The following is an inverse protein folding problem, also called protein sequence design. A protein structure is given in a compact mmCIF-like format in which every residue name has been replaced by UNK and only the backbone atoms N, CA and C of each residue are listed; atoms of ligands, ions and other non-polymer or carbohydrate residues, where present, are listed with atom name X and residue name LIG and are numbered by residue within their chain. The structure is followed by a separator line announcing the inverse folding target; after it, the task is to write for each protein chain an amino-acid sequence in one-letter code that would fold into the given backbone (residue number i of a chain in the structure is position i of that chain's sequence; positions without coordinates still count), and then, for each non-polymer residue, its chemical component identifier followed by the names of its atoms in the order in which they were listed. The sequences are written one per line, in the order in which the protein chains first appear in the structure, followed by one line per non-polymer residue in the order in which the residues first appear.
data_IF_094761363665
#
_entry.id   IF_094761363665
#
_cell.length_a   1.000
_cell.length_b   1.000
_cell.length_c   1.000
_cell.angle_alpha   90.00
_cell.angle_beta   90.00
_cell.angle_gamma   90.00
#
_symmetry.space_group_name_H-M   'P 1'
#
loop_
_entity.id
_entity.type
_entity.pdbx_description
1 polymer ?
#
# COMPACT_ATOMS: atom_id res chain seq x y z
N UNK A 1 -0.97 16.10 -16.03
CA UNK A 1 0.81 16.58 -16.82
C UNK A 1 0.97 17.17 -15.09
N UNK A 2 0.87 17.99 -14.35
CA UNK A 2 1.97 18.18 -13.31
C UNK A 2 1.97 16.34 -12.55
N UNK A 3 1.64 15.55 -12.55
CA UNK A 3 1.95 14.46 -12.29
C UNK A 3 3.39 13.60 -12.90
N UNK A 4 4.11 14.48 -13.96
CA UNK A 4 4.87 14.11 -15.11
C UNK A 4 5.90 14.78 -14.27
N UNK A 5 5.80 16.07 -13.52
CA UNK A 5 7.36 16.53 -13.05
C UNK A 5 7.82 15.67 -11.89
N UNK A 6 7.29 14.87 -11.57
CA UNK A 6 7.45 14.10 -10.38
C UNK A 6 8.44 13.11 -10.60
N UNK A 7 8.91 12.90 -12.17
CA UNK A 7 9.67 11.98 -12.99
C UNK A 7 10.76 12.66 -12.96
N UNK A 8 11.14 14.18 -13.30
CA UNK A 8 12.18 14.92 -12.76
C UNK A 8 12.66 14.52 -11.59
N UNK A 9 11.99 15.06 -10.96
CA UNK A 9 12.80 15.88 -9.12
C UNK A 9 13.03 14.55 -8.98
N UNK A 10 12.27 12.83 -9.22
CA UNK A 10 12.55 11.67 -9.08
C UNK A 10 13.94 11.14 -9.87
N UNK A 11 14.56 11.69 -10.54
CA UNK A 11 15.64 11.44 -11.38
C UNK A 11 16.55 12.02 -10.68
N UNK A 12 16.15 13.38 -10.34
CA UNK A 12 17.43 14.56 -10.36
C UNK A 12 17.98 13.93 -8.63
N UNK A 13 17.13 13.36 -8.26
CA UNK A 13 17.20 13.14 -6.60
C UNK A 13 18.09 11.38 -6.54
N UNK A 14 17.41 10.92 -7.69
CA UNK A 14 18.65 9.48 -7.85
C UNK A 14 20.10 9.48 -8.30
N UNK A 15 20.05 10.92 -9.15
CA UNK A 15 21.07 11.02 -9.61
C UNK A 15 22.15 11.61 -8.64
N UNK A 16 22.09 12.15 -7.05
CA UNK A 16 22.31 12.21 -6.23
C UNK A 16 22.79 11.07 -4.96
N UNK A 17 22.44 10.25 -4.91
CA UNK A 17 22.40 8.76 -4.71
C UNK A 17 21.33 8.20 -3.44
N UNK A 18 21.20 6.97 -3.08
CA UNK A 18 19.75 6.45 -2.74
C UNK A 18 19.51 7.42 -1.44
N UNK A 19 20.60 7.68 -0.37
CA UNK A 19 20.74 8.29 0.78
C UNK A 19 19.19 9.04 0.76
N UNK A 20 19.54 9.92 -0.46
CA UNK A 20 18.71 10.61 -0.61
C UNK A 20 16.84 10.72 -1.13
N UNK A 21 16.94 9.88 -1.51
CA UNK A 21 15.65 8.71 -2.27
C UNK A 21 15.28 9.01 -0.68
N UNK A 22 15.55 7.91 0.13
CA UNK A 22 15.40 7.44 1.37
C UNK A 22 15.30 8.73 2.11
N UNK A 23 15.55 9.85 2.47
CA UNK A 23 15.40 10.89 3.02
C UNK A 23 14.19 11.46 2.83
N UNK A 24 14.07 11.85 1.51
CA UNK A 24 12.87 12.09 0.93
C UNK A 24 11.22 11.35 1.23
N UNK A 25 11.23 9.82 1.36
CA UNK A 25 10.70 8.74 1.54
C UNK A 25 9.88 8.73 3.07
N UNK A 26 11.22 9.19 3.82
CA UNK A 26 10.49 9.65 5.66
C UNK A 26 10.06 10.71 5.35
N UNK A 27 10.54 11.95 4.78
CA UNK A 27 9.74 13.39 4.55
C UNK A 27 8.25 13.20 4.54
N UNK A 28 8.06 12.21 3.39
CA UNK A 28 6.57 12.80 2.64
C UNK A 28 5.83 11.45 3.56
N UNK A 29 6.53 10.68 4.06
CA UNK A 29 5.57 9.76 5.37
C UNK A 29 5.62 10.16 6.78
N UNK A 30 6.24 11.00 7.28
CA UNK A 30 6.17 12.56 8.61
C UNK A 30 4.99 13.39 7.85
N UNK A 31 5.29 14.09 6.76
CA UNK A 31 4.21 15.08 5.99
C UNK A 31 2.94 14.42 6.02
N UNK A 32 2.69 13.01 5.60
CA UNK A 32 0.98 12.30 5.80
C UNK A 32 0.64 11.75 6.99
N UNK A 33 1.75 12.03 8.04
CA UNK A 33 1.39 10.93 9.33
C UNK A 33 1.29 12.26 10.09
N UNK A 34 1.63 13.49 9.93
CA UNK A 34 1.40 14.49 10.35
C UNK A 34 0.31 15.12 9.83
N UNK A 35 -0.32 15.20 8.80
CA UNK A 35 -1.58 16.13 8.19
C UNK A 35 -2.85 15.29 8.57
N UNK A 36 -2.67 13.79 8.76
CA UNK A 36 -3.53 12.83 9.36
C UNK A 36 -3.71 13.06 10.84
N UNK A 37 -2.67 13.05 11.52
CA UNK A 37 -2.75 13.80 12.94
C UNK A 37 -3.78 14.76 13.66
N UNK A 38 -3.24 16.08 12.65
CA UNK A 38 -3.64 16.78 12.81
C UNK A 38 -5.20 16.77 12.29
N UNK A 39 -5.56 16.23 11.59
CA UNK A 39 -6.90 15.83 11.77
C UNK A 39 -8.21 15.16 12.01
N UNK A 40 -6.72 14.36 12.62
CA UNK A 40 -7.92 13.15 13.61
C UNK A 40 -8.16 13.89 14.91
N UNK A 41 -6.67 15.04 15.31
CA UNK A 41 -7.03 16.04 16.66
C UNK A 41 -8.58 16.85 16.12
N UNK A 42 -8.54 17.11 15.13
CA UNK A 42 -9.58 18.36 14.74
C UNK A 42 -11.25 17.58 14.38
N UNK A 43 -10.89 16.10 14.50
CA UNK A 43 -12.25 15.14 14.31
C UNK A 43 -12.69 14.80 15.82
N UNK A 44 -11.70 14.98 16.68
CA UNK A 44 -12.30 14.78 18.57
C UNK A 44 -12.92 13.17 18.51
N UNK A 45 -12.05 12.46 18.02
CA UNK A 45 -13.00 11.18 18.46
C UNK A 45 -13.35 10.48 19.45
N UNK A 46 -14.42 9.36 19.64
CA UNK A 46 -14.58 9.30 21.10
C UNK A 46 -13.24 8.14 21.05
N UNK A 47 -12.77 8.38 22.40
CA UNK A 47 -11.43 7.13 22.27
C UNK A 47 -11.99 5.88 22.94
N UNK A 48 -13.11 5.69 23.69
CA UNK A 48 -13.67 4.10 23.98
C UNK A 48 -14.15 3.71 22.91
N UNK A 49 -15.29 4.35 21.88
CA UNK A 49 -15.30 3.69 20.52
C UNK A 49 -13.77 3.39 19.41
N UNK A 50 -13.36 4.18 19.43
CA UNK A 50 -11.65 3.63 18.76
C UNK A 50 -11.00 2.60 19.59
N UNK A 51 -11.00 2.36 21.05
CA UNK A 51 -10.35 1.41 21.39
C UNK A 51 -11.21 -0.02 21.36
N UNK A 52 -12.48 0.17 21.40
CA UNK A 52 -13.54 -0.49 21.07
C UNK A 52 -13.62 -1.32 19.99
N UNK A 53 -13.37 -0.85 18.49
CA UNK A 53 -12.98 -0.73 17.18
C UNK A 53 -11.71 -1.82 17.12
N UNK A 54 -10.91 -1.82 17.61
CA UNK A 54 -9.68 -2.38 17.14
C UNK A 54 -10.28 -3.76 17.82
N UNK A 55 -10.85 -4.17 18.48
CA UNK A 55 -11.65 -5.71 18.80
C UNK A 55 -12.33 -6.46 17.85
N UNK A 56 -11.94 -7.39 16.96
CA UNK A 56 -12.76 -8.00 15.76
C UNK A 56 -13.81 -8.26 16.29
N UNK A 57 -14.94 -7.82 15.12
CA UNK A 57 -16.43 -8.53 15.30
C UNK A 57 -16.82 -9.15 14.15
N UNK A 58 -17.50 -10.36 14.34
CA UNK A 58 -18.41 -11.33 13.67
C UNK A 58 -19.07 -10.37 12.74
N UNK A 59 -19.61 -9.31 13.13
CA UNK A 59 -20.30 -8.33 11.93
C UNK A 59 -19.60 -8.52 10.41
N UNK A 60 -18.49 -8.46 10.79
CA UNK A 60 -17.51 -8.10 9.19
C UNK A 60 -17.55 -9.69 8.43
N UNK A 61 -18.04 -10.76 8.84
CA UNK A 61 -18.14 -11.40 8.10
C UNK A 61 -19.49 -12.06 8.06
N UNK A 62 -20.65 -11.46 8.27
CA UNK A 62 -21.93 -11.82 8.26
C UNK A 62 -22.55 -10.43 6.98
N UNK A 63 -21.55 -9.46 7.22
CA UNK A 63 -21.86 -8.17 5.96
C UNK A 63 -21.31 -8.19 4.77
N UNK A 64 -21.92 -8.91 3.44
CA UNK A 64 -20.89 -8.25 2.55
C UNK A 64 -20.67 -7.16 2.00
N UNK A 65 -21.02 -6.15 2.12
CA UNK A 65 -20.28 -4.72 1.95
C UNK A 65 -19.48 -4.32 2.72
N UNK A 66 -19.31 -4.78 4.59
CA UNK A 66 -18.01 -4.96 5.44
C UNK A 66 -16.45 -5.69 4.70
N UNK A 67 -17.60 -6.93 4.39
CA UNK A 67 -16.52 -7.63 4.10
C UNK A 67 -15.66 -7.08 2.93
N UNK A 68 -16.34 -6.99 1.67
CA UNK A 68 -15.78 -6.49 0.50
C UNK A 68 -14.70 -5.46 1.18
N UNK A 69 -15.10 -4.21 1.68
CA UNK A 69 -14.34 -3.15 2.15
C UNK A 69 -12.95 -4.06 3.08
N UNK A 70 -13.02 -4.82 3.58
CA UNK A 70 -11.94 -5.39 4.31
C UNK A 70 -11.11 -5.88 3.77
N UNK A 71 -11.65 -6.67 2.86
CA UNK A 71 -10.39 -7.19 1.85
C UNK A 71 -9.78 -6.45 1.02
N UNK A 72 -10.57 -4.94 0.94
CA UNK A 72 -10.22 -4.10 -0.23
C UNK A 72 -8.76 -3.35 0.98
N UNK A 73 -8.93 -2.88 1.92
CA UNK A 73 -8.61 -2.62 2.94
C UNK A 73 -7.06 -3.26 3.45
N UNK A 74 -6.90 -5.53 3.30
CA UNK A 74 -6.43 -5.98 3.43
C UNK A 74 -5.25 -5.98 1.68
N UNK A 75 -5.99 -6.08 0.83
CA UNK A 75 -5.32 -5.66 -0.14
C UNK A 75 -4.61 -4.40 -0.86
N UNK A 76 -4.84 -3.36 -0.21
CA UNK A 76 -4.24 -2.53 -0.11
C UNK A 76 -2.84 -2.09 0.90
N UNK A 77 -3.25 -3.13 1.91
CA UNK A 77 -2.22 -2.78 2.73
C UNK A 77 -0.87 -3.67 2.42
N UNK A 78 -1.27 -4.76 1.76
CA UNK A 78 -0.32 -6.06 1.66
C UNK A 78 -0.43 -5.99 -0.02
N UNK A 79 0.36 -5.05 -0.61
CA UNK A 79 0.73 -4.96 -2.14
C UNK A 79 2.00 -5.99 -2.45
N UNK A 80 1.74 -6.73 -2.91
CA UNK A 80 2.45 -7.93 -3.57
C UNK A 80 3.87 -7.63 -4.44
N UNK A 81 3.87 -6.19 -5.15
CA UNK A 81 5.33 -5.23 -5.16
C UNK A 81 6.10 -5.35 -4.24
N UNK A 82 5.78 -5.00 -2.73
CA UNK A 82 6.44 -4.26 -1.44
C UNK A 82 7.62 -5.61 -1.22
N UNK A 83 6.85 -6.60 -1.52
CA UNK A 83 7.62 -8.34 -0.89
C UNK A 83 8.42 -8.51 -2.15
N UNK A 84 8.58 -7.92 -3.11
CA UNK A 84 9.92 -8.06 -3.88
C UNK A 84 10.61 -7.25 -3.90
N UNK A 85 10.21 -5.99 -3.59
CA UNK A 85 10.77 -4.92 -2.87
C UNK A 85 11.56 -5.00 -1.59
N UNK A 86 11.09 -5.36 -0.97
CA UNK A 86 11.78 -5.83 0.60
C UNK A 86 12.70 -6.43 0.42
N UNK A 87 12.51 -7.45 -0.38
CA UNK A 87 13.74 -8.64 -0.62
C UNK A 87 14.72 -8.46 -1.16
N UNK A 88 15.08 -6.89 -2.36
CA UNK A 88 15.91 -6.63 -2.49
C UNK A 88 16.60 -5.77 -1.75
N UNK A 89 15.81 -4.75 -1.35
CA UNK A 89 16.38 -3.69 -0.47
C UNK A 89 16.96 -3.92 0.25
N UNK A 90 17.24 -5.14 1.32
CA UNK A 90 17.66 -5.98 1.92
C UNK A 90 18.98 -6.32 2.07
N UNK A 91 19.07 -6.52 0.39
CA UNK A 91 20.26 -7.33 0.24
C UNK A 91 21.35 -5.75 -0.06
N UNK A 92 21.05 -5.07 -0.13
CA UNK A 92 21.76 -3.53 0.14
C UNK A 92 22.16 -3.50 1.19
N UNK A 93 21.62 -3.72 2.23
CA UNK A 93 23.03 -3.48 3.58
C UNK A 93 24.31 -3.91 3.35
N UNK A 94 25.13 -3.19 4.03
CA UNK A 94 26.66 -3.99 3.96
C UNK A 94 26.44 -5.20 5.19
N UNK A 95 26.49 -7.08 4.96
CA UNK A 95 26.77 -7.63 5.61
C UNK A 95 27.91 -8.90 5.50
N UNK A 96 28.37 -9.53 6.19
CA UNK A 96 29.29 -10.68 6.35
C UNK A 96 28.60 -11.93 5.53
N UNK A 97 28.77 -12.57 5.01
CA UNK A 97 28.68 -14.29 4.44
C UNK A 97 28.88 -15.37 5.44
N UNK A 98 29.32 -14.65 6.91
CA UNK A 98 29.14 -15.08 8.25
C UNK A 98 27.94 -15.72 8.58
N UNK A 99 27.35 -16.66 9.23
CA UNK A 99 26.16 -16.70 10.10
C UNK A 99 24.95 -15.95 11.23
N UNK A 100 26.61 -15.05 11.80
CA UNK A 100 26.63 -14.42 12.83
C UNK A 100 26.11 -12.45 12.26
N UNK A 101 26.42 -12.11 11.12
CA UNK A 101 26.41 -11.47 10.26
C UNK A 101 25.06 -11.35 9.80
N UNK A 102 24.90 -12.55 9.50
CA UNK A 102 22.99 -12.71 8.45
C UNK A 102 22.34 -12.33 9.93
N UNK A 103 22.37 -13.08 10.54
CA UNK A 103 21.24 -13.30 11.63
C UNK A 103 21.44 -11.84 12.62
N UNK A 104 21.85 -11.02 12.36
CA UNK A 104 21.55 -9.66 13.00
C UNK A 104 21.70 -8.89 11.96
N UNK A 105 21.79 -8.84 10.48
CA UNK A 105 21.11 -8.04 9.20
C UNK A 105 19.40 -8.21 9.40
N UNK A 106 19.21 -9.80 9.54
CA UNK A 106 17.78 -10.04 9.58
C UNK A 106 17.51 -9.97 10.74
N UNK A 107 17.83 -9.74 11.72
CA UNK A 107 17.33 -9.00 13.23
C UNK A 107 17.13 -7.43 12.87
N UNK A 108 17.94 -6.60 12.07
CA UNK A 108 17.72 -4.99 12.14
C UNK A 108 16.77 -5.27 10.94
N UNK A 109 17.06 -5.58 9.86
CA UNK A 109 16.26 -5.65 8.69
C UNK A 109 14.15 -6.36 9.13
N UNK A 110 14.36 -7.16 10.23
CA UNK A 110 13.22 -7.51 10.73
C UNK A 110 12.27 -6.21 11.70
N UNK A 111 12.85 -5.35 12.44
CA UNK A 111 12.99 -4.53 13.18
C UNK A 111 12.36 -3.33 12.56
N UNK A 112 13.25 -2.79 11.31
CA UNK A 112 12.99 -1.89 10.62
C UNK A 112 11.63 -1.84 9.77
N UNK A 113 11.45 -3.21 9.24
CA UNK A 113 10.04 -3.86 8.57
C UNK A 113 8.75 -3.72 9.31
N UNK A 114 9.05 -3.67 10.97
CA UNK A 114 7.95 -4.08 11.81
C UNK A 114 7.75 -2.48 12.40
N UNK A 115 8.59 -1.83 12.38
CA UNK A 115 8.26 -0.52 12.80
C UNK A 115 7.74 0.01 11.25
N UNK A 116 7.98 0.12 10.62
CA UNK A 116 7.07 1.03 9.11
C UNK A 116 5.88 0.22 9.25
N UNK A 117 5.40 -1.16 9.21
CA UNK A 117 4.26 -1.59 9.19
C UNK A 117 3.35 -0.90 10.09
N UNK A 118 4.10 -0.69 11.51
CA UNK A 118 3.08 -0.35 12.92
C UNK A 118 3.05 1.15 12.06
N UNK A 119 4.04 2.23 12.10
CA UNK A 119 3.86 3.03 11.84
C UNK A 119 2.53 3.41 10.48
N UNK A 120 2.42 2.39 9.03
CA UNK A 120 1.36 2.46 8.33
C UNK A 120 0.27 2.11 8.84
N UNK A 121 0.20 0.90 9.94
CA UNK A 121 -1.44 0.55 10.41
C UNK A 121 -1.87 1.89 11.17
N UNK A 122 -0.82 3.02 11.89
CA UNK A 122 -1.35 4.25 12.80
C UNK A 122 -1.84 5.09 11.91
N UNK A 123 -1.06 5.35 10.43
CA UNK A 123 -1.87 5.93 9.56
C UNK A 123 -2.67 5.77 8.70
N UNK A 124 -3.35 4.32 8.69
CA UNK A 124 -4.45 3.65 8.19
C UNK A 124 -5.44 3.68 9.19
N UNK A 125 -5.19 3.32 10.38
CA UNK A 125 -6.16 3.81 11.47
C UNK A 125 -6.63 5.41 11.63
N UNK A 126 -5.73 6.02 11.71
CA UNK A 126 -6.07 7.66 11.50
C UNK A 126 -6.87 7.80 10.37
N UNK A 127 -7.03 7.70 9.31
CA UNK A 127 -7.87 7.71 8.18
C UNK A 127 -9.40 7.29 8.53
N UNK A 128 -8.95 5.97 8.64
CA UNK A 128 -10.26 5.37 9.02
C UNK A 128 -11.28 5.63 9.93
N UNK A 129 -10.61 6.16 11.44
CA UNK A 129 -11.37 6.54 12.53
C UNK A 129 -11.53 8.30 12.45
N UNK A 130 -10.91 9.12 11.69
CA UNK A 130 -11.06 10.31 11.31
C UNK A 130 -12.19 10.56 10.01
N UNK A 131 -12.39 9.54 9.29
CA UNK A 131 -13.40 9.43 8.16
C UNK A 131 -14.69 8.68 8.74
N UNK A 132 -14.16 7.82 9.73
CA UNK A 132 -15.58 7.56 10.56
C UNK A 132 -16.55 8.90 11.45
N UNK A 133 -15.00 9.35 12.43
CA UNK A 133 -15.62 10.76 13.76
C UNK A 133 -16.40 11.81 12.57
N UNK A 134 -15.90 11.86 11.30
CA UNK A 134 -16.44 13.39 10.57
C UNK A 134 -17.69 13.07 10.01
N UNK A 135 -17.65 11.94 9.06
CA UNK A 135 -18.71 11.51 8.23
C UNK A 135 -19.47 10.59 9.07
N UNK A 136 -19.71 9.53 9.65
CA UNK A 136 -20.16 8.93 10.17
C UNK A 136 -21.74 9.34 10.94
N UNK A 137 -22.65 9.35 10.24
CA UNK A 137 -24.28 9.74 11.11
C UNK A 137 -24.03 11.18 10.55
N UNK A 138 -23.44 12.06 9.70
CA UNK A 138 -23.53 13.38 9.41
C UNK A 138 -24.74 13.83 8.81
N UNK A 139 -25.27 12.40 8.15
CA UNK A 139 -26.16 12.45 6.96
C UNK A 139 -25.66 12.38 6.11
N UNK A 140 -24.25 12.82 5.53
CA UNK A 140 -23.42 12.13 3.84
C UNK A 140 -22.88 10.80 4.22
N UNK A 141 -23.77 9.73 4.06
CA UNK A 141 -23.64 8.00 3.80
C UNK A 141 -23.17 8.02 2.70
N UNK A 142 -22.56 8.79 1.48
CA UNK A 142 -22.85 8.74 0.34
C UNK A 142 -21.58 9.59 -0.25
N UNK A 143 -20.36 9.33 0.68
CA UNK A 143 -18.98 9.94 0.90
C UNK A 143 -18.12 8.79 -0.32
N UNK A 144 -18.23 8.69 -1.57
CA UNK A 144 -17.65 7.28 -2.61
C UNK A 144 -16.49 8.27 -2.81
N UNK A 145 -16.18 9.42 -2.85
CA UNK A 145 -15.22 9.60 -3.82
C UNK A 145 -14.42 10.70 -3.08
N UNK A 146 -12.85 11.11 -3.43
CA UNK A 146 -12.00 11.85 -2.69
C UNK A 146 -12.04 13.32 -3.08
N UNK A 147 -12.60 14.08 -4.03
CA UNK A 147 -13.40 15.37 -4.24
C UNK A 147 -14.60 15.59 -3.05
N UNK A 148 -15.31 14.76 -2.92
CA UNK A 148 -16.46 14.80 -1.91
C UNK A 148 -16.01 14.75 -0.07
N UNK A 149 -14.80 14.10 0.05
CA UNK A 149 -14.30 14.15 1.15
C UNK A 149 -13.48 15.85 1.26
N UNK A 150 -12.78 16.07 0.16
CA UNK A 150 -11.90 17.16 0.16
C UNK A 150 -12.97 18.07 0.61
N UNK A 151 -14.09 18.23 0.10
CA UNK A 151 -15.23 19.35 -0.03
C UNK A 151 -16.05 19.21 1.57
N UNK A 152 -15.89 18.41 2.06
CA UNK A 152 -16.78 17.95 3.31
C UNK A 152 -15.34 18.28 4.99
N UNK A 153 -14.82 18.02 4.59
CA UNK A 153 -13.71 17.87 5.59
C UNK A 153 -13.99 19.70 5.82
N UNK A 154 -13.90 20.53 5.06
CA UNK A 154 -13.55 21.86 5.07
C UNK A 154 -15.09 22.14 5.79
N UNK A 155 -16.24 21.93 5.74
CA UNK A 155 -17.30 21.82 6.43
C UNK A 155 -17.23 21.03 7.32
N UNK A 156 -16.97 20.12 7.62
CA UNK A 156 -17.52 19.10 9.36
C UNK A 156 -16.52 19.58 10.02
N UNK A 157 -15.35 20.29 9.26
CA UNK A 157 -14.09 20.34 10.71
C UNK A 157 -14.07 21.48 10.78
N UNK A 158 -14.64 23.13 9.74
CA UNK A 158 -14.86 24.04 10.17
C UNK A 158 -13.66 24.95 9.91
N UNK A 159 -12.87 24.29 9.20
CA UNK A 159 -11.36 24.54 8.84
C UNK A 159 -11.23 24.40 7.27
N UNK A 160 -10.82 25.96 6.61
CA UNK A 160 -10.11 25.26 5.47
C UNK A 160 -9.02 24.89 5.62
N UNK A 161 -8.06 24.66 6.43
CA UNK A 161 -7.43 23.82 6.90
C UNK A 161 -6.88 22.55 6.67
N UNK A 162 -7.79 21.84 6.72
CA UNK A 162 -8.39 20.31 7.06
C UNK A 162 -8.11 19.73 5.40
N UNK A 163 -9.15 20.28 4.32
CA UNK A 163 -8.92 20.12 3.18
C UNK A 163 -7.91 20.09 2.38
N UNK A 164 -6.66 21.24 3.33
CA UNK A 164 -5.33 21.28 2.65
C UNK A 164 -4.36 20.45 2.44
N UNK A 165 -4.49 20.06 4.09
CA UNK A 165 -3.96 19.08 4.73
C UNK A 165 -4.54 18.08 3.87
N UNK A 166 -5.78 17.49 3.82
CA UNK A 166 -6.13 15.92 3.32
C UNK A 166 -5.18 16.19 1.95
N UNK A 167 -5.56 17.65 0.78
CA UNK A 167 -4.67 17.54 -0.36
C UNK A 167 -3.13 17.28 -0.46
N UNK A 168 -2.45 17.95 0.47
CA UNK A 168 -1.05 18.27 0.97
C UNK A 168 -0.82 16.41 0.88
N UNK A 169 -1.61 15.32 2.09
CA UNK A 169 -1.48 14.13 2.61
C UNK A 169 -1.93 12.84 0.94
N UNK A 170 -2.65 13.40 0.31
CA UNK A 170 -2.95 12.43 -1.19
C UNK A 170 -1.99 13.06 -2.22
N UNK A 171 -1.37 13.94 -2.17
CA UNK A 171 -0.46 15.14 -3.33
C UNK A 171 1.16 13.45 -2.65
N UNK A 172 1.20 14.21 -1.35
CA UNK A 172 2.43 13.07 -0.70
C UNK A 172 2.29 11.38 -0.58
N UNK A 173 1.24 11.30 -0.23
CA UNK A 173 0.96 9.69 -1.11
C UNK A 173 1.57 8.74 -2.60
N UNK A 174 0.67 9.70 -3.18
CA UNK A 174 0.84 9.81 -4.92
C UNK A 174 2.16 9.74 -4.93
N UNK A 175 3.46 10.54 -4.76
CA UNK A 175 4.72 10.34 -4.71
C UNK A 175 5.24 9.23 -4.44
N UNK A 176 4.99 8.57 -3.29
CA UNK A 176 5.57 7.75 -2.32
C UNK A 176 5.61 6.47 -3.20
N UNK A 177 4.10 6.21 -3.47
CA UNK A 177 3.54 4.92 -4.44
C UNK A 177 4.23 4.86 -5.67
N UNK A 178 4.51 6.26 -6.33
CA UNK A 178 5.32 6.00 -7.65
C UNK A 178 6.84 5.66 -7.71
N UNK A 179 6.98 6.12 -6.18
CA UNK A 179 8.97 5.74 -6.19
C UNK A 179 8.65 4.18 -6.08
N UNK A 180 8.49 3.83 -4.90
CA UNK A 180 8.23 2.18 -4.71
C UNK A 180 7.90 1.24 -5.70
N UNK A 181 6.72 2.23 -6.90
CA UNK A 181 6.31 1.36 -7.84
C UNK A 181 7.74 1.10 -8.65
N UNK A 182 8.43 1.92 -9.14
CA UNK A 182 9.00 1.89 -10.15
C UNK A 182 10.63 1.30 -9.74
N UNK A 183 10.80 1.07 -8.34
CA UNK A 183 11.80 0.30 -7.94
C UNK A 183 11.35 -1.21 -7.88
N UNK A 184 10.23 -1.38 -6.92
CA UNK A 184 9.75 -2.94 -7.46
C UNK A 184 9.31 -3.62 -8.84
N UNK A 185 9.12 -2.32 -9.69
CA UNK A 185 9.21 -2.78 -10.76
C UNK A 185 10.94 -3.14 -11.56
N UNK A 186 11.56 -2.64 -10.96
CA UNK A 186 12.93 -3.33 -11.56
C UNK A 186 13.33 -4.63 -11.30
N UNK A 187 12.88 -4.37 -9.79
CA UNK A 187 13.32 -5.75 -9.67
C UNK A 187 12.84 -7.01 -9.97
N UNK A 188 11.05 -6.81 -10.32
CA UNK A 188 10.48 -7.78 -10.92
C UNK A 188 10.99 -7.89 -12.66
N UNK A 189 11.46 -6.48 -13.13
CA UNK A 189 12.34 -6.89 -14.40
C UNK A 189 13.37 -7.61 -14.42
N UNK A 190 14.29 -6.86 -13.55
CA UNK A 190 15.46 -7.56 -13.86
C UNK A 190 15.54 -9.16 -13.51
N UNK A 191 14.90 -9.65 -12.12
CA UNK A 191 14.87 -10.89 -11.56
C UNK A 191 13.78 -11.67 -12.36
N UNK A 192 12.60 -11.44 -13.19
CA UNK A 192 11.92 -12.53 -13.80
C UNK A 192 12.26 -12.53 -15.33
N UNK A 193 12.29 -11.51 -15.83
CA UNK A 193 12.88 -11.48 -17.45
C UNK A 193 13.98 -11.08 -17.78
N UNK A 194 15.10 -10.66 -17.08
CA UNK A 194 16.26 -10.31 -17.10
C UNK A 194 16.67 -8.98 -18.15
N UNK A 195 15.69 -8.07 -17.82
CA UNK A 195 15.02 -6.87 -18.47
C UNK A 195 15.93 -5.62 -17.83
N UNK A 196 17.26 -4.94 -18.62
CA UNK A 196 17.58 -3.87 -17.82
C UNK A 196 17.05 -2.41 -18.35
N UNK A 197 16.45 -1.75 -17.78
CA UNK A 197 16.01 -0.54 -18.42
C UNK A 197 15.94 0.53 -17.39
N UNK A 198 16.36 1.82 -17.72
CA UNK A 198 17.01 3.08 -17.48
C UNK A 198 15.90 3.05 -16.57
N UNK A 199 15.66 3.91 -15.40
CA UNK A 199 14.55 3.99 -14.47
C UNK A 199 13.80 5.08 -15.14
N UNK A 200 14.36 5.99 -15.77
CA UNK A 200 13.32 7.08 -16.37
C UNK A 200 12.80 6.22 -17.46
N UNK A 201 13.08 5.82 -18.42
CA UNK A 201 12.66 5.16 -19.07
C UNK A 201 11.70 4.12 -18.95
N UNK A 202 12.01 3.08 -17.85
CA UNK A 202 10.84 2.23 -17.58
C UNK A 202 9.91 2.97 -16.40
N UNK A 203 9.94 4.31 -15.71
CA UNK A 203 8.84 5.20 -15.59
C UNK A 203 7.90 5.69 -16.91
N UNK A 204 8.59 6.32 -17.46
CA UNK A 204 8.28 6.94 -18.89
C UNK A 204 7.01 5.48 -19.31
N UNK A 205 7.31 4.81 -19.39
CA UNK A 205 6.65 3.18 -19.96
C UNK A 205 5.85 2.52 -19.64
N UNK A 206 5.48 2.82 -18.43
CA UNK A 206 5.14 1.90 -17.21
C UNK A 206 3.59 2.81 -16.86
N UNK A 207 3.85 4.64 -16.77
CA UNK A 207 2.82 5.14 -17.46
C UNK A 207 2.32 5.53 -18.40
N UNK A 208 3.09 5.35 -19.13
CA UNK A 208 1.89 5.27 -20.88
C UNK A 208 1.26 3.95 -20.77
N UNK A 209 1.77 2.92 -19.99
CA UNK A 209 1.09 1.91 -19.79
C UNK A 209 0.15 1.75 -19.42
N UNK A 210 -0.14 2.69 -18.44
CA UNK A 210 -1.31 2.89 -17.27
C UNK A 210 -2.08 4.28 -17.71
N UNK A 211 -1.86 5.47 -18.30
CA UNK A 211 -2.50 6.03 -18.80
C UNK A 211 -3.25 5.96 -20.10
N UNK A 212 -2.81 5.34 -21.21
CA UNK A 212 -3.30 4.88 -22.44
C UNK A 212 -4.99 4.06 -22.36
N UNK A 213 -4.94 3.12 -21.58
CA UNK A 213 -6.03 2.12 -21.52
C UNK A 213 -7.01 3.12 -20.41
N UNK A 214 -6.52 4.33 -19.61
CA UNK A 214 -7.39 4.84 -19.08
C UNK A 214 -8.26 6.06 -19.82
N UNK A 215 -7.42 6.87 -20.91
CA UNK A 215 -7.57 7.74 -21.38
C UNK A 215 -8.92 6.74 -22.74
N UNK A 216 -8.69 5.90 -22.84
CA UNK A 216 -9.45 4.85 -24.48
C UNK A 216 -10.59 4.83 -23.43
N UNK A 217 -10.76 4.43 -22.16
CA UNK A 217 -11.67 3.80 -21.40
C UNK A 217 -12.86 5.69 -21.18
N UNK A 218 -12.36 6.38 -21.03
CA UNK A 218 -13.03 7.45 -20.75
C UNK A 218 -13.50 7.71 -22.09
N UNK A 219 -12.64 8.12 -22.93
CA UNK A 219 -13.17 8.60 -24.43
C UNK A 219 -14.28 7.55 -24.88
N UNK A 220 -14.03 6.47 -24.73
CA UNK A 220 -15.53 5.46 -25.34
C UNK A 220 -16.72 5.36 -24.31
N UNK A 221 -16.70 5.46 -22.82
CA UNK A 221 -17.25 4.95 -21.99
C UNK A 221 -17.93 6.15 -21.14
N UNK A 222 -16.87 7.03 -20.61
CA UNK A 222 -17.27 8.63 -20.07
C UNK A 222 -16.52 8.22 -18.34
N UNK A 223 -17.52 9.02 -17.62
CA UNK A 223 -16.65 8.84 -16.11
C UNK A 223 -17.12 7.43 -15.73
N UNK A 224 -18.13 6.79 -15.87
CA UNK A 224 -18.67 5.44 -15.57
C UNK A 224 -17.93 4.08 -16.10
N UNK A 225 -16.96 4.78 -17.19
CA UNK A 225 -15.77 3.76 -17.01
C UNK A 225 -14.60 3.54 -16.74
N UNK A 226 -14.12 4.74 -15.63
CA UNK A 226 -13.59 4.69 -15.15
C UNK A 226 -13.42 4.22 -13.75
N UNK A 227 -14.66 3.97 -13.20
CA UNK A 227 -15.12 3.62 -11.66
C UNK A 227 -14.58 1.88 -12.10
N UNK A 228 -15.01 1.27 -13.06
CA UNK A 228 -15.24 0.04 -13.70
C UNK A 228 -13.46 -0.33 -13.75
N UNK A 229 -12.33 0.21 -14.60
CA UNK A 229 -10.94 0.15 -14.87
C UNK A 229 -10.26 -0.05 -13.47
N UNK A 230 -10.90 0.94 -12.11
CA UNK A 230 -10.56 1.10 -10.88
C UNK A 230 -10.87 -0.22 -10.43
N UNK A 231 -12.08 -0.70 -10.48
CA UNK A 231 -12.11 -2.00 -9.66
C UNK A 231 -11.16 -3.37 -10.36
N UNK A 232 -11.26 -3.47 -11.72
CA UNK A 232 -10.44 -4.09 -12.64
C UNK A 232 -8.86 -4.30 -12.06
N UNK A 233 -8.81 -3.08 -11.73
CA UNK A 233 -7.17 -2.73 -11.28
C UNK A 233 -7.29 -3.22 -10.18
N UNK A 234 -7.61 -3.02 -9.29
CA UNK A 234 -8.18 -4.30 -7.97
C UNK A 234 -7.91 -5.63 -7.51
N UNK A 235 -8.70 -6.14 -8.68
CA UNK A 235 -9.18 -7.64 -9.06
C UNK A 235 -7.54 -8.09 -9.61
N UNK A 236 -6.53 -7.60 -10.71
CA UNK A 236 -5.39 -7.93 -11.08
C UNK A 236 -4.86 -7.76 -9.98
N UNK A 237 -4.59 -6.70 -9.07
CA UNK A 237 -3.50 -6.79 -8.04
C UNK A 237 -4.10 -8.06 -6.97
N UNK A 238 -5.14 -8.05 -6.60
CA UNK A 238 -5.66 -8.83 -5.78
C UNK A 238 -5.36 -10.60 -6.04
N UNK A 239 -5.46 -10.90 -7.01
CA UNK A 239 -4.85 -11.70 -7.84
C UNK A 239 -3.80 -12.27 -7.74
N UNK A 240 -2.87 -11.14 -8.05
CA UNK A 240 -1.02 -10.94 -8.02
C UNK A 240 -0.24 -11.70 -6.68
N UNK A 241 -1.19 -11.17 -5.45
CA UNK A 241 -0.95 -11.31 -3.85
C UNK A 241 -0.61 -12.93 -3.88
N UNK A 242 -1.73 -13.84 -4.23
CA UNK A 242 -1.31 -14.72 -4.05
C UNK A 242 -0.43 -15.78 -4.54
N UNK A 243 0.06 -15.12 -6.40
CA UNK A 243 0.79 -15.58 -6.90
C UNK A 243 2.56 -15.42 -6.13
N UNK A 244 2.44 -14.37 -5.74
CA UNK A 244 3.73 -13.90 -4.37
C UNK A 244 3.99 -14.50 -2.85
N UNK A 245 2.26 -14.48 -2.37
CA UNK A 245 2.56 -15.18 -0.87
C UNK A 245 3.00 -16.64 -0.90
N UNK A 246 1.94 -17.60 -2.34
CA UNK A 246 2.27 -18.62 -1.75
C UNK A 246 4.27 -19.19 -2.15
N UNK A 247 4.82 -19.02 -3.40
CA UNK A 247 6.03 -19.38 -3.49
C UNK A 247 7.24 -18.12 -2.15
N UNK A 248 6.78 -17.45 -2.02
CA UNK A 248 7.73 -16.88 -0.80
C UNK A 248 7.19 -17.73 0.78
N UNK A 249 6.38 -18.12 1.01
CA UNK A 249 6.22 -19.44 2.37
C UNK A 249 6.72 -20.63 1.53
N UNK A 250 6.62 -21.14 0.73
CA UNK A 250 7.22 -21.95 -0.22
C UNK A 250 9.15 -22.07 0.14
N UNK A 251 9.39 -20.88 -0.31
CA UNK A 251 10.89 -21.02 -0.23
C UNK A 251 11.45 -20.23 1.05
N UNK A 252 11.20 -19.77 1.92
CA UNK A 252 11.18 -19.55 3.29
C UNK A 252 10.74 -20.72 4.35
N UNK A 253 10.15 -22.21 3.85
CA UNK A 253 10.00 -22.99 4.29
C UNK A 253 10.93 -24.33 3.85
N UNK A 254 11.70 -23.86 2.92
CA UNK A 254 13.27 -24.90 2.28
C UNK A 254 14.28 -24.75 3.03
N UNK A 255 14.29 -26.00 3.28
CA UNK A 255 15.71 -26.47 3.93
C UNK A 255 17.00 -25.98 3.15
N UNK A 256 17.18 -26.61 1.65
CA UNK A 256 17.79 -26.62 1.08
C UNK A 256 18.20 -24.91 0.52
N UNK A 257 17.07 -24.29 0.35
CA UNK A 257 17.41 -22.47 0.50
C UNK A 257 17.39 -21.63 1.26
N UNK A 258 17.10 -22.08 2.37
CA UNK A 258 17.23 -21.33 3.56
C UNK A 258 18.45 -21.42 4.77
N UNK A 259 18.95 -22.78 4.76
CA UNK A 259 19.74 -23.17 5.69
C UNK A 259 19.58 -22.87 7.15
N UNK A 260 20.36 -22.77 7.88
CA UNK A 260 20.01 -22.24 9.35
C UNK A 260 18.85 -21.58 9.61
N UNK A 261 18.55 -20.34 8.22
CA UNK A 261 17.30 -19.79 8.78
C UNK A 261 16.00 -19.55 8.12
N UNK A 262 15.31 -21.06 8.01
CA UNK A 262 14.45 -21.61 7.74
C UNK A 262 13.71 -21.21 8.69
N UNK A 263 12.28 -20.42 8.42
CA UNK A 263 11.38 -20.63 9.04
C UNK A 263 10.73 -21.14 10.28
N UNK A 264 10.69 -20.79 11.26
CA UNK A 264 10.32 -21.89 12.40
C UNK A 264 8.80 -22.23 12.10
N UNK A 265 8.55 -23.41 12.49
CA UNK A 265 6.99 -24.00 12.60
C UNK A 265 5.90 -23.20 12.96
N UNK A 266 5.94 -22.53 13.64
CA UNK A 266 4.34 -21.35 14.30
C UNK A 266 4.50 -20.43 13.00
N UNK A 267 5.60 -19.67 12.62
CA UNK A 267 5.53 -18.80 11.60
C UNK A 267 5.05 -19.66 10.02
N UNK A 268 5.67 -20.52 9.69
CA UNK A 268 5.28 -21.34 8.59
C UNK A 268 3.57 -21.76 8.75
N UNK A 269 2.79 -22.09 9.73
CA UNK A 269 1.77 -22.34 10.13
C UNK A 269 0.95 -21.35 10.03
N UNK A 270 1.18 -20.22 10.46
CA UNK A 270 0.62 -18.71 10.11
C UNK A 270 0.47 -18.07 8.68
N UNK A 271 2.03 -18.21 8.27
CA UNK A 271 1.97 -17.88 7.15
C UNK A 271 1.20 -18.76 5.57
N UNK A 272 0.94 -20.05 6.12
CA UNK A 272 -0.01 -20.53 5.28
C UNK A 272 -1.48 -20.53 5.51
N UNK A 273 -1.77 -20.73 7.08
CA UNK A 273 -3.01 -20.38 7.05
C UNK A 273 -3.29 -18.92 6.51
N UNK A 274 -2.55 -17.62 6.33
CA UNK A 274 -2.73 -16.67 5.65
C UNK A 274 -2.92 -16.56 4.25
N UNK A 275 -2.06 -17.23 3.72
CA UNK A 275 -2.22 -17.41 2.10
C UNK A 275 -3.07 -18.01 1.58
N UNK A 276 -3.67 -18.89 2.47
CA UNK A 276 -5.14 -19.97 2.82
C UNK A 276 -6.24 -19.10 2.01
N UNK A 277 -6.35 -18.10 3.46
CA UNK A 277 -7.60 -16.68 3.27
C UNK A 277 -7.17 -15.86 2.32
N UNK A 278 -5.69 -15.62 2.13
CA UNK A 278 -5.57 -14.16 1.25
C UNK A 278 -6.50 -14.97 0.01
N UNK A 279 -5.78 -16.06 -0.64
CA UNK A 279 -6.15 -16.88 -2.02
C UNK A 279 -8.29 -16.88 -1.46
N UNK A 280 -8.44 -17.63 -0.91
CA UNK A 280 -10.06 -17.63 -0.74
C UNK A 280 -10.63 -16.10 -0.68
N UNK A 281 -10.14 -15.15 0.00
CA UNK A 281 -11.14 -14.21 -0.58
C UNK A 281 -11.07 -13.68 -1.68
N UNK A 282 -9.76 -13.56 -2.24
CA UNK A 282 -9.56 -13.54 -3.58
C UNK A 282 -10.46 -14.06 -4.41
N UNK A 283 -10.70 -15.04 -4.39
CA UNK A 283 -11.07 -15.84 -5.26
C UNK A 283 -12.89 -15.92 -4.96
N UNK A 284 -13.92 -15.21 -3.62
CA UNK A 284 -14.88 -15.09 -3.35
C UNK A 284 -14.97 -13.50 -4.26
N UNK A 285 -13.87 -12.69 -4.16
CA UNK A 285 -13.84 -11.24 -4.56
C UNK A 285 -14.41 -11.37 -6.44
N UNK A 286 -12.93 -12.41 -6.95
CA UNK A 286 -13.52 -12.66 -8.29
C UNK A 286 -14.89 -13.44 -8.64
N UNK A 287 -15.47 -14.05 -8.18
CA UNK A 287 -16.44 -14.67 -7.94
C UNK A 287 -18.00 -14.15 -7.57
N UNK A 288 -17.76 -12.88 -7.47
CA UNK A 288 -18.69 -11.77 -6.76
C UNK A 288 -18.71 -10.79 -8.06
N UNK A 289 -17.07 -10.62 -8.67
CA UNK A 289 -17.04 -9.45 -9.83
C UNK A 289 -17.37 -9.80 -10.91
N UNK A 290 -17.28 -11.17 -11.48
CA UNK A 290 -17.66 -11.67 -12.65
C UNK A 290 -18.59 -12.41 -12.41
N UNK A 291 -19.66 -12.52 -11.78
CA UNK A 291 -20.88 -13.15 -11.21
C UNK A 291 -22.44 -11.68 -11.55
#
# INVERSE_FOLDING_TARGET
CLTALDVLIVLFLQNRGFRYVEALVVALILMIAGCFAIELWLSNPEPMAVASGFIPSPAILGNANMLYIAIGILGATVMPHNLYLHSSIVQTRKYSDTYASKAEAIRFATIDSTAALMFALFINAAILVMAAATFHGSGYDSVADISDAYQLLSRLLGTSAASILFAVALLCSGQNATLTGTLAGQIVMEGFINLRIRPWLRRLVTRVLAIIPAIIVVALYGERGTGALLILSQVVLSLQLSFAVFPLVLFTGDKAKMGPFVAPRWVRVLAWTVAVIIAALNAWLLVQTFA
#
